data_IF_155642644075
#
_entry.id   IF_155642644075
#
_cell.length_a   1.000
_cell.length_b   1.000
_cell.length_c   1.000
_cell.angle_alpha   90.00
_cell.angle_beta   90.00
_cell.angle_gamma   90.00
#
_symmetry.space_group_name_H-M   'P 1'
#
loop_
_entity.id
_entity.type
_entity.pdbx_description
1 polymer ?
#
# COMPACT_ATOMS: atom_id res chain seq x y z
N UNK A 1 -56.42 -24.42 -17.07
CA UNK A 1 -54.92 -23.95 -16.40
C UNK A 1 -53.80 -24.15 -17.04
N UNK A 2 -54.01 -25.20 -17.42
CA UNK A 2 -52.68 -25.84 -17.95
C UNK A 2 -52.38 -24.93 -19.34
N UNK A 3 -53.56 -24.49 -19.83
CA UNK A 3 -53.33 -23.86 -21.49
C UNK A 3 -52.62 -22.18 -21.23
N UNK A 4 -53.29 -21.67 -20.17
CA UNK A 4 -53.53 -20.78 -19.53
C UNK A 4 -51.69 -20.17 -19.22
N UNK A 5 -51.51 -20.97 -18.40
CA UNK A 5 -49.73 -21.02 -17.83
C UNK A 5 -48.86 -21.08 -18.98
N UNK A 6 -49.40 -21.92 -20.01
CA UNK A 6 -48.24 -22.30 -21.55
C UNK A 6 -48.03 -20.99 -21.90
N UNK A 7 -49.49 -20.57 -22.30
CA UNK A 7 -49.59 -18.83 -22.58
C UNK A 7 -48.54 -18.00 -22.03
N UNK A 8 -48.55 -17.87 -20.71
CA UNK A 8 -48.34 -16.75 -20.02
C UNK A 8 -46.65 -17.25 -20.32
N UNK A 9 -46.16 -18.45 -20.52
CA UNK A 9 -44.62 -18.54 -20.40
C UNK A 9 -44.28 -18.25 -21.72
N UNK A 10 -45.09 -18.44 -22.81
CA UNK A 10 -44.68 -18.16 -24.56
C UNK A 10 -44.67 -16.69 -24.32
N UNK A 11 -45.62 -16.23 -23.86
CA UNK A 11 -45.71 -14.43 -24.22
C UNK A 11 -44.14 -13.83 -23.63
N UNK A 12 -44.42 -14.06 -21.87
CA UNK A 12 -42.74 -13.62 -20.99
C UNK A 12 -41.85 -13.98 -22.17
N UNK A 13 -41.55 -15.25 -22.41
CA UNK A 13 -40.22 -15.57 -23.21
C UNK A 13 -39.90 -14.55 -24.30
N UNK A 14 -41.11 -14.50 -25.28
CA UNK A 14 -40.66 -14.18 -26.31
C UNK A 14 -40.57 -12.47 -26.24
N UNK A 15 -41.01 -11.70 -24.64
CA UNK A 15 -41.20 -10.39 -24.27
C UNK A 15 -39.76 -10.11 -24.07
N UNK A 16 -38.84 -10.88 -23.49
CA UNK A 16 -37.85 -11.10 -22.63
C UNK A 16 -36.66 -11.14 -24.19
N UNK A 17 -37.14 -11.90 -24.86
CA UNK A 17 -36.42 -12.28 -26.33
C UNK A 17 -36.29 -10.87 -27.39
N UNK A 18 -37.63 -10.75 -27.14
CA UNK A 18 -37.73 -9.21 -28.04
C UNK A 18 -36.64 -7.48 -27.39
N UNK A 19 -36.51 -7.65 -25.90
CA UNK A 19 -36.12 -7.15 -25.24
C UNK A 19 -34.51 -6.98 -25.61
N UNK A 20 -33.93 -8.41 -24.96
CA UNK A 20 -33.18 -8.69 -25.76
C UNK A 20 -32.35 -8.66 -27.12
N UNK A 21 -33.16 -8.49 -28.08
CA UNK A 21 -32.14 -8.15 -29.52
C UNK A 21 -32.36 -6.55 -29.29
N UNK A 22 -33.49 -5.91 -28.71
CA UNK A 22 -33.40 -4.41 -28.48
C UNK A 22 -31.97 -3.87 -28.17
N UNK A 23 -31.46 -4.80 -26.84
CA UNK A 23 -30.80 -4.00 -26.61
C UNK A 23 -29.18 -4.56 -26.99
N UNK A 24 -29.04 -5.87 -27.85
CA UNK A 24 -28.05 -6.00 -28.91
C UNK A 24 -27.86 -5.24 -30.05
N UNK A 25 -29.46 -5.09 -30.56
CA UNK A 25 -29.29 -3.93 -31.94
C UNK A 25 -28.82 -2.10 -31.08
N UNK A 26 -29.01 -2.08 -29.90
CA UNK A 26 -28.81 -0.61 -28.94
C UNK A 26 -27.39 -0.31 -28.77
N UNK A 27 -26.81 -2.15 -28.51
CA UNK A 27 -24.90 -2.01 -28.12
C UNK A 27 -24.43 -1.66 -29.22
N UNK A 28 -25.02 -2.55 -30.38
CA UNK A 28 -24.12 -2.62 -31.78
C UNK A 28 -24.31 -1.17 -32.69
N UNK A 29 -25.71 -0.49 -32.02
CA UNK A 29 -25.38 1.26 -33.02
C UNK A 29 -25.10 2.39 -32.00
N UNK A 30 -24.95 1.97 -30.64
CA UNK A 30 -24.73 2.73 -29.79
C UNK A 30 -23.30 3.11 -29.25
N UNK A 31 -22.76 1.50 -28.64
CA UNK A 31 -21.63 1.53 -28.10
C UNK A 31 -20.83 1.43 -29.37
N UNK A 32 -18.93 2.76 -29.79
CA UNK A 32 -18.73 2.71 -30.61
C UNK A 32 -17.56 1.57 -30.36
N UNK A 33 -17.14 0.84 -31.22
CA UNK A 33 -16.37 -0.11 -31.36
C UNK A 33 -15.39 -0.36 -32.19
N UNK A 34 -15.41 0.89 -32.91
CA UNK A 34 -13.97 0.96 -33.80
C UNK A 34 -12.46 1.06 -32.98
N UNK A 35 -11.67 1.13 -33.73
CA UNK A 35 -10.23 1.23 -32.84
C UNK A 35 -10.31 2.64 -32.60
N UNK A 36 -9.52 3.11 -31.38
CA UNK A 36 -9.70 4.69 -31.31
C UNK A 36 -7.92 4.43 -30.98
N UNK A 37 -7.47 5.67 -31.01
CA UNK A 37 -5.82 5.89 -31.35
C UNK A 37 -5.67 7.01 -29.94
N UNK A 38 -4.68 6.04 -29.30
CA UNK A 38 -3.87 6.69 -27.67
C UNK A 38 -2.19 7.46 -28.22
N UNK A 39 -2.38 8.97 -28.42
CA UNK A 39 -1.38 9.29 -28.53
C UNK A 39 -0.84 9.66 -27.63
N UNK A 40 0.64 8.76 -27.28
CA UNK A 40 1.85 9.14 -25.99
C UNK A 40 2.77 10.56 -26.03
N UNK A 41 2.70 11.13 -25.35
CA UNK A 41 3.70 12.14 -25.08
C UNK A 41 4.23 12.70 -26.96
N UNK A 42 2.91 12.98 -27.74
CA UNK A 42 2.78 13.15 -29.12
C UNK A 42 4.24 12.53 -30.06
N UNK A 43 4.58 11.21 -29.43
CA UNK A 43 5.72 10.51 -30.04
C UNK A 43 4.62 9.08 -30.93
N UNK A 44 5.26 9.53 -32.45
CA UNK A 44 4.28 7.90 -32.97
C UNK A 44 4.74 6.73 -32.91
N UNK A 45 5.82 6.69 -32.04
CA UNK A 45 6.81 5.19 -31.38
C UNK A 45 5.89 4.27 -30.67
N UNK A 46 5.31 5.44 -29.74
CA UNK A 46 4.99 5.48 -28.48
C UNK A 46 3.15 5.34 -28.71
N UNK A 47 2.94 5.58 -29.74
CA UNK A 47 1.11 6.11 -29.84
C UNK A 47 0.35 4.66 -30.35
N UNK A 48 -0.42 4.04 -30.39
CA UNK A 48 -0.93 2.55 -30.57
C UNK A 48 -2.30 2.71 -30.51
N UNK A 49 -3.34 1.66 -31.31
CA UNK A 49 -4.52 1.67 -31.31
C UNK A 49 -4.89 0.58 -30.27
N UNK A 50 -6.01 0.78 -30.21
CA UNK A 50 -6.99 0.10 -28.89
C UNK A 50 -8.52 0.03 -28.84
N UNK A 51 -8.82 -0.86 -28.56
CA UNK A 51 -10.81 -0.57 -28.60
C UNK A 51 -10.88 0.44 -27.94
N UNK A 52 -12.30 0.61 -28.40
CA UNK A 52 -13.13 1.84 -27.41
C UNK A 52 -13.69 1.09 -26.40
N UNK A 53 -13.94 2.02 -24.93
CA UNK A 53 -14.52 1.28 -23.74
C UNK A 53 -14.23 1.21 -22.27
N UNK A 54 -12.82 0.69 -23.08
CA UNK A 54 -12.15 0.65 -21.21
C UNK A 54 -11.40 1.56 -20.87
N UNK A 55 -10.88 1.42 -19.48
CA UNK A 55 -10.40 2.53 -18.97
C UNK A 55 -9.01 2.84 -19.34
N UNK A 56 -8.33 4.21 -19.39
CA UNK A 56 -7.25 4.33 -20.00
C UNK A 56 -5.77 3.63 -19.18
N UNK A 57 -6.36 3.03 -17.83
CA UNK A 57 -5.38 2.48 -16.99
C UNK A 57 -5.10 1.27 -17.51
N UNK A 58 -6.34 0.17 -17.94
CA UNK A 58 -6.53 -0.62 -18.59
C UNK A 58 -6.05 -1.14 -20.09
N UNK A 59 -5.84 -0.06 -20.76
CA UNK A 59 -5.54 0.26 -22.36
C UNK A 59 -3.97 0.34 -21.97
N UNK A 60 -3.09 1.33 -21.58
CA UNK A 60 -1.98 1.38 -21.53
C UNK A 60 -1.03 0.18 -20.60
N UNK A 61 -1.75 -0.51 -19.25
CA UNK A 61 -1.03 -1.97 -19.05
C UNK A 61 -1.20 -2.91 -20.14
N UNK A 62 -1.83 -3.30 -20.61
CA UNK A 62 -1.58 -3.65 -21.91
C UNK A 62 -1.14 -3.43 -23.11
N UNK A 63 -0.62 -2.33 -23.10
CA UNK A 63 0.78 -2.00 -23.66
C UNK A 63 1.81 -1.80 -23.02
N UNK A 64 2.05 -2.38 -21.58
CA UNK A 64 3.13 -2.77 -20.79
C UNK A 64 3.56 -1.18 -20.40
N UNK A 65 2.46 -0.52 -20.36
CA UNK A 65 2.59 1.41 -19.91
C UNK A 65 1.70 1.11 -18.57
N UNK A 66 2.48 0.81 -17.29
CA UNK A 66 2.03 0.78 -16.09
C UNK A 66 1.85 1.94 -15.60
N UNK A 67 0.75 2.54 -15.17
CA UNK A 67 0.52 3.84 -14.19
C UNK A 67 0.30 3.42 -12.97
N UNK A 68 0.99 4.24 -11.95
CA UNK A 68 0.78 3.96 -10.15
C UNK A 68 -1.07 3.72 -10.13
N UNK A 69 -1.23 2.75 -9.43
CA UNK A 69 -2.76 2.68 -9.32
C UNK A 69 -3.03 1.52 -7.87
N UNK A 70 -2.41 2.51 -6.41
CA UNK A 70 -2.66 1.90 -5.03
C UNK A 70 -3.39 1.26 -4.69
N UNK A 71 -4.89 1.86 -5.30
CA UNK A 71 -6.27 1.28 -4.79
C UNK A 71 -6.51 -0.31 -5.84
N UNK A 72 -5.72 -0.11 -7.12
CA UNK A 72 -6.18 -1.52 -8.05
C UNK A 72 -7.02 -0.60 -8.98
N UNK A 73 -7.17 0.65 -9.73
CA UNK A 73 -8.30 1.16 -10.71
C UNK A 73 -9.68 1.38 -9.70
N UNK A 74 -9.55 1.81 -8.83
CA UNK A 74 -10.94 1.55 -7.89
C UNK A 74 -11.75 3.30 -7.89
N UNK A 75 -10.90 4.49 -7.93
CA UNK A 75 -10.97 5.47 -7.92
C UNK A 75 -10.89 6.26 -6.68
N UNK A 76 -10.22 5.27 -5.61
CA UNK A 76 -10.23 6.23 -3.88
C UNK A 76 -8.54 6.26 -3.08
N UNK A 77 -7.88 6.57 -4.33
CA UNK A 77 -6.34 6.95 -4.03
C UNK A 77 -5.66 8.00 -4.97
N UNK A 78 -6.60 8.02 -5.94
CA UNK A 78 -6.00 9.62 -6.23
C UNK A 78 -4.38 9.34 -7.17
N UNK A 79 -3.62 8.67 -7.17
CA UNK A 79 -2.56 8.32 -7.50
C UNK A 79 -2.10 7.88 -9.34
N UNK A 80 -3.40 7.33 -9.84
CA UNK A 80 -3.23 6.90 -11.72
C UNK A 80 -3.34 8.65 -11.95
N UNK A 81 -2.95 9.57 -12.01
CA UNK A 81 -2.90 11.12 -12.58
C UNK A 81 -2.10 10.65 -13.77
N UNK A 82 -2.82 11.14 -14.78
CA UNK A 82 -2.58 11.86 -16.42
C UNK A 82 -2.76 12.57 -16.97
N UNK A 83 -1.84 13.34 -17.51
CA UNK A 83 -1.83 14.67 -18.13
C UNK A 83 -2.82 14.33 -19.66
N UNK A 84 -4.02 14.73 -20.11
CA UNK A 84 -5.07 14.79 -21.41
C UNK A 84 -4.96 15.86 -22.12
N UNK A 85 -4.34 16.20 -23.00
CA UNK A 85 -4.26 17.23 -23.63
C UNK A 85 -5.61 17.06 -24.44
N UNK A 86 -6.08 16.57 -25.04
CA UNK A 86 -7.43 16.10 -25.64
C UNK A 86 -8.13 14.69 -25.58
N UNK A 87 -9.23 14.62 -25.96
CA UNK A 87 -10.20 13.31 -25.60
C UNK A 87 -10.77 12.72 -24.63
N UNK A 88 -9.78 13.63 -23.90
CA UNK A 88 -10.68 13.05 -22.48
C UNK A 88 -11.93 13.14 -21.69
N UNK A 89 -12.73 13.95 -22.44
CA UNK A 89 -14.61 14.04 -21.84
C UNK A 89 -14.32 15.16 -20.62
N UNK A 90 -15.72 14.94 -20.18
CA UNK A 90 -16.43 15.57 -18.63
C UNK A 90 -15.44 14.72 -17.65
N UNK A 91 -14.75 15.59 -16.47
CA UNK A 91 -14.49 15.00 -15.38
C UNK A 91 -15.99 14.63 -14.69
N UNK A 92 -15.11 13.49 -13.79
CA UNK A 92 -16.13 12.65 -13.28
C UNK A 92 -16.11 13.12 -11.96
N UNK A 93 -17.53 13.05 -11.18
CA UNK A 93 -17.77 13.53 -9.84
C UNK A 93 -16.98 12.41 -8.77
N UNK A 94 -15.99 11.51 -9.51
CA UNK A 94 -14.90 10.49 -8.65
C UNK A 94 -13.89 11.41 -8.57
N UNK A 95 -13.28 11.62 -9.36
CA UNK A 95 -12.25 12.17 -9.82
C UNK A 95 -11.84 13.45 -9.06
N UNK A 96 -13.08 14.28 -8.73
CA UNK A 96 -13.36 15.69 -8.07
C UNK A 96 -12.85 15.56 -6.63
N UNK A 97 -12.75 14.43 -5.55
CA UNK A 97 -12.17 14.32 -4.72
C UNK A 97 -10.60 14.23 -4.60
N UNK A 98 -9.77 14.11 -5.82
CA UNK A 98 -8.34 13.47 -5.80
C UNK A 98 -7.60 14.52 -6.62
N UNK A 99 -8.12 15.78 -7.62
CA UNK A 99 -8.12 16.45 -8.52
C UNK A 99 -8.23 18.04 -8.13
N UNK A 100 -7.53 18.73 -8.23
CA UNK A 100 -7.92 20.03 -7.57
C UNK A 100 -8.25 20.91 -8.80
N UNK A 101 -8.87 22.25 -8.97
CA UNK A 101 -9.55 23.04 -9.77
C UNK A 101 -8.25 23.63 -11.32
N UNK A 102 -7.44 23.44 -9.93
CA UNK A 102 -6.02 23.99 -10.60
C UNK A 102 -5.46 22.90 -11.92
N UNK A 103 -5.10 21.26 -11.43
CA UNK A 103 -4.58 20.35 -11.86
C UNK A 103 -6.28 20.33 -13.18
N UNK A 104 -7.22 19.85 -13.15
CA UNK A 104 -8.21 20.38 -13.45
C UNK A 104 -8.33 20.78 -14.63
N UNK A 105 -7.77 22.02 -14.74
CA UNK A 105 -7.83 22.91 -16.08
C UNK A 105 -6.74 22.88 -16.89
N UNK A 106 -5.28 22.23 -15.80
CA UNK A 106 -4.44 21.83 -16.83
C UNK A 106 -4.62 20.15 -17.75
N UNK A 107 -5.46 19.60 -17.58
CA UNK A 107 -5.96 18.50 -18.13
C UNK A 107 -5.81 17.36 -17.04
N UNK A 108 -5.31 17.12 -16.08
CA UNK A 108 -5.15 16.29 -14.98
C UNK A 108 -6.37 15.08 -14.72
N UNK A 109 -6.20 14.15 -14.92
CA UNK A 109 -7.39 13.09 -15.04
C UNK A 109 -6.80 11.59 -14.19
N UNK A 110 -7.91 11.03 -14.07
CA UNK A 110 -7.39 9.78 -13.32
C UNK A 110 -7.39 8.77 -13.99
N UNK A 111 -6.51 8.02 -15.01
CA UNK A 111 -6.50 7.19 -15.48
C UNK A 111 -7.33 5.77 -15.48
N UNK A 112 -8.06 5.24 -14.38
CA UNK A 112 -8.43 4.40 -14.18
C UNK A 112 -10.43 4.66 -14.20
N UNK A 113 -10.47 6.37 -13.70
CA UNK A 113 -11.49 6.77 -14.14
C UNK A 113 -11.85 7.26 -15.74
N UNK A 114 -11.25 7.43 -16.05
CA UNK A 114 -11.15 8.26 -17.55
C UNK A 114 -11.08 6.59 -18.57
N UNK A 115 -12.74 6.21 -19.49
CA UNK A 115 -12.90 5.42 -20.13
C UNK A 115 -13.00 5.96 -21.53
N UNK A 116 -11.89 5.45 -22.68
CA UNK A 116 -11.25 5.97 -23.74
C UNK A 116 -12.48 5.66 -24.59
N UNK A 117 -13.43 6.48 -25.11
CA UNK A 117 -14.45 6.67 -26.30
C UNK A 117 -13.80 7.10 -27.72
N UNK A 118 -12.74 7.78 -27.76
CA UNK A 118 -12.24 8.58 -29.10
C UNK A 118 -11.05 8.64 -28.94
N UNK A 119 -10.45 8.73 -30.03
CA UNK A 119 -8.83 9.07 -30.33
C UNK A 119 -8.79 9.93 -28.77
N UNK A 120 -7.16 9.81 -27.95
CA UNK A 120 -6.80 10.57 -26.90
C UNK A 120 -5.30 11.28 -27.16
N UNK A 121 -5.30 11.90 -26.52
CA UNK A 121 -4.02 12.90 -26.47
C UNK A 121 -3.44 12.89 -24.85
N UNK A 122 -2.60 12.19 -24.90
CA UNK A 122 -1.87 11.93 -23.24
C UNK A 122 -0.71 12.14 -23.15
N UNK A 123 -0.03 12.71 -22.01
CA UNK A 123 1.55 13.02 -21.14
C UNK A 123 1.59 12.35 -20.45
N UNK A 124 2.79 11.32 -20.18
CA UNK A 124 3.17 10.14 -19.63
C UNK A 124 4.88 10.99 -18.98
N UNK A 125 5.04 10.75 -17.76
CA UNK A 125 6.40 11.05 -17.40
C UNK A 125 7.22 9.99 -17.81
N UNK A 126 8.05 10.06 -18.08
CA UNK A 126 9.35 9.48 -18.95
C UNK A 126 9.84 8.27 -17.67
N UNK A 127 9.35 8.30 -16.27
CA UNK A 127 10.23 7.35 -15.44
C UNK A 127 8.84 6.30 -15.27
N UNK A 128 7.87 6.57 -15.85
CA UNK A 128 6.90 5.53 -16.29
C UNK A 128 7.02 4.38 -17.15
N UNK A 129 8.33 4.67 -18.12
CA UNK A 129 8.25 3.63 -19.11
C UNK A 129 9.77 3.09 -18.60
N UNK A 130 10.04 2.82 -17.50
CA UNK A 130 11.03 2.50 -16.67
C UNK A 130 9.79 1.08 -15.73
N UNK A 131 8.51 1.33 -15.59
CA UNK A 131 8.42 0.64 -14.83
C UNK A 131 8.38 -0.87 -15.58
N UNK A 132 8.68 -2.06 -15.11
CA UNK A 132 8.43 -3.47 -15.23
C UNK A 132 7.38 -4.21 -15.09
N UNK A 133 6.86 -5.71 -15.12
CA UNK A 133 6.63 -6.15 -14.43
C UNK A 133 7.40 -7.81 -14.49
N UNK A 134 7.31 -8.43 -13.24
CA UNK A 134 8.24 -9.55 -12.99
C UNK A 134 7.37 -10.75 -12.65
N UNK A 135 7.43 -12.12 -13.31
CA UNK A 135 7.16 -13.28 -12.11
C UNK A 135 8.16 -13.69 -11.64
N UNK A 136 7.74 -13.85 -10.12
CA UNK A 136 8.60 -13.67 -9.30
C UNK A 136 8.07 -15.38 -8.07
N UNK A 137 8.83 -15.68 -7.40
CA UNK A 137 9.48 -16.57 -6.49
C UNK A 137 8.93 -16.22 -5.00
N UNK A 138 7.75 -16.77 -4.42
CA UNK A 138 7.97 -16.43 -2.81
C UNK A 138 9.58 -17.33 -1.93
N UNK A 139 10.08 -16.69 -1.27
CA UNK A 139 11.44 -17.29 -0.67
C UNK A 139 10.60 -17.09 0.89
N UNK A 140 10.67 -16.51 1.67
CA UNK A 140 10.12 -16.68 2.59
C UNK A 140 8.42 -16.16 3.13
N UNK A 141 7.86 -16.67 3.71
CA UNK A 141 6.65 -15.56 4.48
C UNK A 141 6.53 -15.90 5.93
N UNK A 142 7.32 -15.04 6.85
CA UNK A 142 7.28 -15.92 8.25
C UNK A 142 6.36 -14.74 8.94
N UNK A 143 6.10 -15.50 10.30
CA UNK A 143 5.11 -13.79 10.87
C UNK A 143 6.44 -13.28 12.37
N UNK A 144 6.40 -11.61 11.75
CA UNK A 144 6.94 -10.47 12.38
C UNK A 144 6.30 -10.26 14.07
N UNK A 145 5.21 -10.09 13.66
CA UNK A 145 4.26 -9.84 14.93
C UNK A 145 2.72 -10.22 14.55
N UNK A 146 2.49 -10.61 15.48
CA UNK A 146 0.66 -11.24 15.70
C UNK A 146 0.33 -11.03 14.36
N UNK A 147 -0.29 -10.30 13.61
CA UNK A 147 -0.51 -10.20 12.56
C UNK A 147 0.20 -8.99 11.37
N UNK A 148 1.22 -9.19 11.39
CA UNK A 148 1.92 -8.80 10.56
C UNK A 148 2.77 -10.16 9.76
N UNK A 149 3.15 -10.28 8.66
CA UNK A 149 4.47 -11.08 7.81
C UNK A 149 5.36 -10.28 7.18
N UNK A 150 6.30 -10.82 7.32
CA UNK A 150 7.70 -10.94 6.37
C UNK A 150 7.77 -11.66 4.98
N UNK A 151 7.24 -11.00 4.21
CA UNK A 151 7.03 -11.21 3.27
C UNK A 151 8.21 -11.26 1.87
N UNK A 152 8.92 -12.15 1.77
CA UNK A 152 10.28 -12.01 1.04
C UNK A 152 10.05 -12.87 -0.55
N UNK A 153 9.76 -12.08 -1.81
CA UNK A 153 10.20 -12.38 -2.74
C UNK A 153 11.52 -12.28 -3.88
N UNK A 154 11.79 -13.37 -4.24
CA UNK A 154 12.80 -13.72 -4.89
C UNK A 154 12.20 -13.20 -6.64
N UNK A 155 13.39 -12.31 -7.06
CA UNK A 155 13.63 -12.27 -8.33
C UNK A 155 13.68 -12.96 -9.13
N UNK A 156 13.49 -12.76 -10.56
CA UNK A 156 13.94 -13.88 -11.57
C UNK A 156 15.74 -13.38 -11.82
N UNK A 157 16.58 -14.36 -11.61
CA UNK A 157 17.71 -14.41 -11.98
C UNK A 157 18.03 -13.52 -12.62
N UNK A 158 19.29 -12.98 -11.93
CA UNK A 158 19.62 -11.65 -12.66
C UNK A 158 19.27 -10.00 -12.90
N UNK A 159 17.63 -9.97 -12.67
CA UNK A 159 17.31 -9.25 -12.68
C UNK A 159 16.92 -8.48 -11.17
N UNK A 160 16.87 -7.15 -11.55
CA UNK A 160 16.91 -5.97 -9.77
C UNK A 160 15.64 -5.20 -10.45
N UNK A 161 15.09 -4.90 -8.93
CA UNK A 161 14.18 -3.76 -9.17
C UNK A 161 15.17 -2.09 -8.76
N UNK A 162 15.25 -1.47 -9.71
CA UNK A 162 16.14 0.00 -9.63
C UNK A 162 14.69 1.17 -9.11
N UNK A 163 15.02 0.48 -7.86
CA UNK A 163 14.40 2.14 -6.73
C UNK A 163 15.01 2.37 -5.48
N UNK A 164 13.94 3.91 -5.25
CA UNK A 164 14.81 4.79 -4.53
C UNK A 164 13.41 4.31 -3.31
N UNK A 165 14.30 4.43 -1.69
CA UNK A 165 13.86 4.41 -0.11
C UNK A 165 12.95 4.68 0.07
N UNK A 166 11.45 3.79 -0.13
CA UNK A 166 10.49 4.28 0.54
C UNK A 166 9.87 4.02 -1.24
N UNK A 167 9.93 3.50 -1.80
CA UNK A 167 9.37 3.27 -2.77
C UNK A 167 8.09 1.85 -2.65
N UNK A 168 7.11 1.60 -3.68
CA UNK A 168 6.26 0.82 -3.26
C UNK A 168 6.43 -0.22 -4.46
N UNK A 169 5.91 -1.67 -5.11
CA UNK A 169 5.48 -2.40 -5.95
C UNK A 169 4.26 -2.72 -5.84
N UNK A 170 3.46 -3.16 -6.71
CA UNK A 170 2.27 -3.63 -6.85
C UNK A 170 2.63 -4.92 -7.16
N UNK A 171 1.45 -5.76 -6.61
CA UNK A 171 1.21 -7.95 -6.41
C UNK A 171 -0.47 -7.55 -6.96
N UNK A 172 -0.90 -8.51 -8.15
CA UNK A 172 -1.50 -9.35 -8.66
C UNK A 172 -2.07 -10.52 -7.53
N UNK A 173 -3.36 -10.11 -7.47
CA UNK A 173 -3.88 -10.82 -6.25
C UNK A 173 -4.81 -11.83 -7.45
N UNK A 174 -4.99 -13.22 -8.34
CA UNK A 174 -5.98 -13.56 -8.85
C UNK A 174 -7.21 -14.27 -8.31
N UNK A 175 -7.94 -14.52 -9.42
CA UNK A 175 -9.33 -15.27 -8.32
C UNK A 175 -9.00 -16.10 -7.38
N UNK A 176 -9.83 -16.05 -6.33
CA UNK A 176 -9.05 -17.53 -5.22
C UNK A 176 -10.23 -17.49 -4.64
N UNK A 177 -9.87 -18.44 -3.33
CA UNK A 177 -11.00 -18.87 -2.08
C UNK A 177 -9.12 -19.29 -0.98
N UNK A 178 -9.44 -18.55 -0.49
CA UNK A 178 -8.54 -18.44 0.80
C UNK A 178 -9.24 -18.74 2.24
N UNK A 179 -8.79 -19.91 2.98
CA UNK A 179 -9.11 -20.10 4.29
C UNK A 179 -8.18 -19.98 5.22
N UNK A 180 -8.14 -19.02 6.38
CA UNK A 180 -7.59 -18.35 7.04
C UNK A 180 -7.08 -19.68 8.06
N UNK A 181 -7.95 -20.64 8.07
CA UNK A 181 -7.22 -21.80 8.60
C UNK A 181 -6.36 -22.76 8.07
N UNK A 182 -5.77 -22.44 6.85
CA UNK A 182 -4.82 -22.95 5.95
C UNK A 182 -3.90 -21.69 6.37
N UNK A 183 -3.67 -20.54 6.97
CA UNK A 183 -2.08 -20.04 7.43
C UNK A 183 -1.48 -20.72 8.40
N UNK A 184 0.09 -20.94 8.12
CA UNK A 184 0.94 -21.21 9.25
C UNK A 184 1.20 -19.77 10.15
N UNK A 185 0.91 -20.03 11.65
CA UNK A 185 0.94 -18.81 12.05
C UNK A 185 1.93 -19.50 13.60
N UNK A 186 2.93 -19.18 13.64
CA UNK A 186 3.63 -19.18 14.62
C UNK A 186 3.04 -19.08 16.14
N UNK A 187 3.75 -20.36 17.13
CA UNK A 187 3.06 -20.63 18.09
C UNK A 187 2.78 -19.46 19.06
N UNK A 188 3.69 -18.65 19.11
CA UNK A 188 3.93 -16.82 20.16
C UNK A 188 2.57 -16.30 19.88
N UNK A 189 1.88 -16.33 18.33
CA UNK A 189 1.15 -15.43 17.98
C UNK A 189 -0.17 -16.10 18.15
N UNK A 190 -0.62 -17.72 18.29
CA UNK A 190 -1.72 -18.31 18.44
C UNK A 190 -2.54 -17.90 19.17
N UNK A 191 -2.72 -17.81 20.30
CA UNK A 191 -3.40 -16.89 21.38
C UNK A 191 -4.11 -16.22 20.47
N UNK A 192 -3.84 -14.98 20.56
CA UNK A 192 -5.17 -13.84 19.60
C UNK A 192 -5.52 -14.51 18.37
N UNK A 193 -5.13 -15.37 17.63
CA UNK A 193 -5.83 -15.67 16.55
C UNK A 193 -7.14 -16.58 17.24
N UNK A 194 -6.91 -17.36 17.89
CA UNK A 194 -7.72 -18.34 18.67
C UNK A 194 -8.61 -17.30 19.55
N UNK A 195 -8.30 -15.89 20.16
CA UNK A 195 -9.15 -15.32 20.44
C UNK A 195 -10.04 -14.51 20.29
N UNK A 196 -10.09 -14.39 18.93
CA UNK A 196 -10.56 -13.51 17.99
C UNK A 196 -11.13 -14.63 16.81
N UNK A 197 -11.20 -15.66 17.13
CA UNK A 197 -11.74 -17.02 16.27
C UNK A 197 -11.32 -16.75 14.27
N UNK A 198 -9.93 -16.42 14.21
CA UNK A 198 -9.71 -16.31 13.30
C UNK A 198 -9.80 -16.90 12.05
N UNK A 199 -9.63 -18.09 12.44
CA UNK A 199 -9.47 -19.39 11.89
C UNK A 199 -10.67 -19.81 11.13
N UNK A 200 -12.14 -18.91 11.37
CA UNK A 200 -13.03 -19.07 10.61
C UNK A 200 -13.85 -18.10 9.43
N UNK A 201 -12.57 -17.30 9.11
CA UNK A 201 -12.54 -16.26 8.38
C UNK A 201 -12.42 -16.92 6.71
N UNK A 202 -12.72 -16.57 6.05
CA UNK A 202 -12.37 -17.04 4.62
C UNK A 202 -12.87 -15.68 3.71
N UNK A 203 -11.45 -15.18 2.63
CA UNK A 203 -11.19 -14.79 1.84
C UNK A 203 -12.22 -15.10 0.61
N UNK A 204 -12.94 -14.81 -0.13
CA UNK A 204 -13.28 -15.14 -1.49
C UNK A 204 -12.54 -14.09 -3.23
N UNK A 205 -12.34 -14.16 -3.58
CA UNK A 205 -11.60 -12.88 -4.68
C UNK A 205 -12.27 -13.71 -6.33
N UNK A 206 -13.01 -12.99 -6.52
CA UNK A 206 -13.67 -13.57 -8.25
C UNK A 206 -13.41 -12.82 -8.76
N UNK A 207 -12.51 -11.80 -9.11
CA UNK A 207 -11.91 -10.93 -10.05
C UNK A 207 -10.47 -10.23 -10.12
N UNK A 208 -9.53 -10.81 -10.31
CA UNK A 208 -8.44 -10.37 -10.15
C UNK A 208 -7.99 -8.70 -9.63
N UNK A 209 -7.40 -8.27 -8.62
CA UNK A 209 -6.82 -7.48 -8.50
C UNK A 209 -5.37 -7.10 -7.90
N UNK A 210 -4.93 -5.83 -7.94
CA UNK A 210 -3.57 -5.36 -7.79
C UNK A 210 -3.53 -4.19 -6.36
N UNK A 211 -2.48 -4.57 -5.22
CA UNK A 211 -2.05 -3.52 -4.43
C UNK A 211 -1.35 -3.30 -4.58
N UNK A 212 -1.02 -1.91 -4.08
CA UNK A 212 0.30 -1.61 -3.56
C UNK A 212 1.12 -2.24 -2.38
N UNK A 213 2.09 -2.35 -2.33
CA UNK A 213 2.88 -2.24 -1.18
C UNK A 213 4.07 -1.71 -0.86
N UNK A 214 4.58 -1.05 0.06
CA UNK A 214 5.77 -0.36 0.78
C UNK A 214 6.67 -1.39 0.59
N UNK A 215 8.08 -1.02 0.16
CA UNK A 215 8.90 -2.16 -0.09
C UNK A 215 10.13 -1.85 1.67
N UNK A 216 10.30 -3.07 2.67
CA UNK A 216 10.74 -2.84 3.64
C UNK A 216 12.79 -2.82 3.20
N UNK A 217 12.63 -3.65 1.72
CA UNK A 217 14.36 -3.99 1.46
C UNK A 217 14.67 -2.03 1.33
N UNK A 218 16.35 -2.56 1.42
CA UNK A 218 16.70 -0.96 0.40
C UNK A 218 17.28 -1.49 -0.61
N UNK A 219 17.90 -0.32 -1.65
CA UNK A 219 17.72 -0.51 -3.17
C UNK A 219 19.20 -1.48 -2.97
N UNK A 220 20.13 -1.57 -1.82
CA UNK A 220 21.32 -2.55 -2.13
C UNK A 220 20.49 -3.97 -1.98
N UNK A 221 20.05 -4.27 -1.34
CA UNK A 221 19.55 -5.78 -0.83
C UNK A 221 18.69 -6.45 -2.21
N UNK A 222 19.80 -6.56 -3.37
CA UNK A 222 19.52 -6.54 -4.65
C UNK A 222 18.98 -8.39 -4.78
N UNK A 223 18.22 -8.22 -5.65
CA UNK A 223 17.71 -9.98 -6.04
C UNK A 223 16.27 -10.02 -5.50
N UNK A 224 15.89 -9.32 -4.43
CA UNK A 224 14.53 -9.78 -3.59
C UNK A 224 13.83 -8.42 -3.42
N UNK A 225 12.35 -8.74 -3.18
CA UNK A 225 11.29 -7.93 -2.65
C UNK A 225 10.91 -8.67 -1.31
N UNK A 226 11.23 -7.17 -0.21
CA UNK A 226 10.65 -7.37 0.79
C UNK A 226 9.45 -6.62 1.36
N UNK A 227 8.45 -7.18 2.32
CA UNK A 227 7.28 -6.39 2.54
C UNK A 227 6.90 -6.69 3.92
N UNK A 228 6.69 -5.98 4.76
CA UNK A 228 5.74 -6.31 6.17
C UNK A 228 4.33 -5.97 5.62
N UNK A 229 3.60 -7.17 5.61
CA UNK A 229 1.77 -7.26 5.49
C UNK A 229 1.47 -7.95 6.53
N UNK A 230 0.19 -6.43 6.99
CA UNK A 230 -0.60 -7.08 8.06
C UNK A 230 -1.55 -7.04 7.60
N UNK A 231 -2.33 -8.61 8.09
CA UNK A 231 -3.41 -9.09 7.61
C UNK A 231 -4.70 -8.27 8.28
N UNK A 232 -5.80 -8.05 6.59
CA UNK A 232 -6.81 -7.33 6.76
C UNK A 232 -8.26 -7.91 7.34
N UNK A 233 -8.31 -8.04 8.82
CA UNK A 233 -9.86 -8.77 9.06
C UNK A 233 -10.48 -8.12 8.67
N UNK A 234 -11.84 -8.44 9.09
CA UNK A 234 -13.19 -7.67 8.86
C UNK A 234 -12.49 -7.36 10.44
N UNK A 235 -13.66 -5.75 10.77
CA UNK A 235 -13.49 -4.96 12.11
C UNK A 235 -14.16 -5.95 13.05
N UNK A 236 -13.46 -5.56 14.07
CA UNK A 236 -14.35 -6.42 15.22
C UNK A 236 -15.59 -5.16 15.98
N UNK A 237 -16.80 -5.68 15.96
CA UNK A 237 -17.05 -5.11 16.73
C UNK A 237 -17.39 -5.74 18.37
N UNK A 238 -16.77 -4.42 18.80
CA UNK A 238 -16.94 -5.11 20.15
C UNK A 238 -18.35 -5.16 21.64
N UNK A 239 -18.90 -4.83 20.62
CA UNK A 239 -20.55 -4.54 21.27
C UNK A 239 -20.75 -6.23 21.48
N UNK A 240 -20.64 -6.84 19.85
CA UNK A 240 -21.37 -8.06 19.28
C UNK A 240 -20.41 -9.09 19.54
N UNK A 241 -19.41 -8.99 20.56
CA UNK A 241 -18.01 -9.78 20.48
C UNK A 241 -17.66 -10.74 19.20
N UNK A 242 -18.15 -10.09 17.86
CA UNK A 242 -17.65 -11.18 16.85
C UNK A 242 -16.95 -10.18 15.79
N UNK A 243 -16.47 -10.90 14.42
CA UNK A 243 -16.43 -9.47 13.83
C UNK A 243 -17.35 -8.92 12.54
N UNK A 244 -17.30 -8.31 12.26
CA UNK A 244 -18.43 -7.23 11.53
C UNK A 244 -18.99 -8.31 10.17
N UNK A 245 -20.31 -8.10 9.43
CA UNK A 245 -20.20 -8.84 7.88
C UNK A 245 -19.97 -8.27 7.13
N UNK A 246 -18.08 -8.48 6.62
CA UNK A 246 -17.99 -7.58 5.96
C UNK A 246 -17.08 -8.74 4.80
N UNK A 247 -16.13 -8.23 3.86
CA UNK A 247 -15.38 -9.00 3.44
C UNK A 247 -13.43 -9.03 3.90
N UNK A 248 -12.63 -9.72 4.48
CA UNK A 248 -11.58 -9.25 4.95
C UNK A 248 -10.84 -8.88 3.25
N UNK A 249 -9.75 -8.69 3.82
CA UNK A 249 -8.38 -7.98 2.59
C UNK A 249 -8.52 -8.95 1.98
N UNK A 250 -8.67 -8.78 0.57
CA UNK A 250 -8.22 -9.12 -0.46
C UNK A 250 -6.54 -10.03 -0.59
N UNK A 251 -5.92 -9.25 -0.70
CA UNK A 251 -4.77 -9.27 -0.98
C UNK A 251 -3.81 -9.35 -0.23
N UNK A 252 -4.03 -8.91 1.16
CA UNK A 252 -3.81 -9.64 2.49
C UNK A 252 -3.93 -10.89 2.74
N UNK A 253 -4.57 -11.30 2.85
CA UNK A 253 -5.40 -12.83 2.62
C UNK A 253 -4.41 -13.74 1.40
N UNK A 254 -4.40 -13.03 0.09
CA UNK A 254 -4.05 -14.03 -0.33
C UNK A 254 -2.25 -14.38 0.12
N UNK A 255 -1.31 -13.04 0.78
CA UNK A 255 -0.10 -12.99 0.64
C UNK A 255 0.23 -13.92 1.98
N UNK A 256 -1.00 -13.71 2.69
CA UNK A 256 -0.81 -14.85 4.04
C UNK A 256 -0.85 -16.27 3.68
N UNK A 257 -1.64 -16.78 2.43
CA UNK A 257 -1.79 -18.21 2.48
C UNK A 257 -0.70 -18.55 1.43
N UNK A 258 0.03 -17.79 1.09
CA UNK A 258 1.73 -17.79 0.23
C UNK A 258 2.60 -18.90 0.89
N UNK A 259 3.63 -19.88 0.21
CA UNK A 259 4.41 -20.71 1.07
C UNK A 259 5.63 -20.52 0.25
N UNK A 260 6.58 -20.62 0.69
CA UNK A 260 8.19 -20.71 0.07
C UNK A 260 7.88 -21.80 -1.51
N UNK A 261 8.30 -20.97 -2.95
CA UNK A 261 8.46 -21.62 -3.89
C UNK A 261 6.88 -21.43 -4.39
N UNK A 262 5.90 -20.76 -3.90
CA UNK A 262 4.86 -20.39 -4.94
C UNK A 262 5.31 -18.79 -5.93
N UNK A 263 4.19 -19.11 -6.72
CA UNK A 263 4.25 -18.16 -7.67
C UNK A 263 3.84 -16.68 -7.41
N UNK A 264 4.17 -15.29 -8.10
CA UNK A 264 3.37 -13.95 -7.51
C UNK A 264 4.22 -13.28 -8.41
N UNK A 265 3.39 -12.45 -8.93
CA UNK A 265 3.35 -11.10 -9.96
C UNK A 265 3.52 -10.12 -9.46
N UNK A 266 4.57 -9.23 -9.67
CA UNK A 266 4.50 -7.70 -9.03
C UNK A 266 4.77 -6.99 -10.62
N UNK A 267 4.96 -5.06 -10.31
CA UNK A 267 4.58 -4.88 -11.20
C UNK A 267 5.75 -3.30 -9.97
N UNK A 268 6.72 -2.55 -10.66
CA UNK A 268 7.32 -1.58 -10.29
C UNK A 268 8.14 -1.14 -10.67
N UNK A 269 9.07 0.01 -10.58
CA UNK A 269 9.14 0.44 -8.79
C UNK A 269 8.01 1.50 -8.86
N UNK A 270 7.47 1.58 -8.20
CA UNK A 270 6.47 3.40 -8.53
C UNK A 270 6.70 3.91 -6.77
N UNK A 271 6.28 5.23 -6.33
CA UNK A 271 6.62 5.69 -5.13
C UNK A 271 6.59 7.59 -5.48
N UNK A 272 6.75 8.09 -4.05
CA UNK A 272 6.33 9.60 -3.85
C UNK A 272 6.93 10.04 -2.48
N UNK A 273 6.80 8.73 -1.92
CA UNK A 273 7.72 8.92 -0.40
C UNK A 273 9.07 8.99 -0.35
N UNK A 274 9.96 9.90 -0.88
CA UNK A 274 11.51 9.79 -0.75
C UNK A 274 11.83 10.61 0.05
N UNK A 275 13.06 10.43 0.82
CA UNK A 275 13.81 11.32 1.36
C UNK A 275 14.03 12.69 0.39
N UNK A 276 14.25 13.57 1.43
CA UNK A 276 14.56 15.08 0.69
C UNK A 276 15.90 15.16 0.92
N UNK A 277 16.42 15.84 -0.56
CA UNK A 277 17.41 16.22 -0.72
C UNK A 277 17.78 17.22 0.37
N UNK A 278 17.90 17.80 1.34
CA UNK A 278 18.71 18.34 2.16
C UNK A 278 19.52 18.38 3.61
N UNK A 279 19.93 18.84 4.41
CA UNK A 279 20.99 18.72 5.46
C UNK A 279 19.95 18.78 6.68
N UNK A 280 18.67 19.15 6.54
CA UNK A 280 17.95 19.23 7.94
C UNK A 280 17.77 17.47 8.50
N UNK A 281 17.26 17.55 9.96
CA UNK A 281 17.20 16.59 10.71
C UNK A 281 16.16 15.38 10.45
N UNK A 282 16.07 14.37 10.27
CA UNK A 282 15.04 12.99 9.86
C UNK A 282 14.64 12.80 11.02
N UNK A 283 13.31 12.48 11.48
CA UNK A 283 12.59 12.32 12.39
C UNK A 283 11.56 11.28 11.75
N UNK A 284 11.62 10.01 11.64
CA UNK A 284 10.89 8.49 11.42
C UNK A 284 10.13 8.56 12.08
N UNK A 285 8.70 7.88 11.77
CA UNK A 285 7.59 7.71 13.21
C UNK A 285 6.93 6.53 12.37
N UNK A 286 7.09 5.32 12.70
CA UNK A 286 6.57 3.87 12.85
C UNK A 286 5.95 3.28 13.53
N UNK A 287 4.46 2.64 13.04
CA UNK A 287 4.01 1.35 13.69
C UNK A 287 3.16 0.80 12.90
N UNK A 288 3.20 -0.63 13.93
CA UNK A 288 3.00 -1.45 12.61
C UNK A 288 3.43 -2.06 11.38
N UNK A 289 2.59 -2.32 10.49
CA UNK A 289 3.42 -2.52 8.88
C UNK A 289 3.99 -1.31 8.21
N UNK A 290 3.84 -0.16 8.67
CA UNK A 290 4.62 1.47 8.46
C UNK A 290 5.94 1.08 8.81
N UNK A 291 6.52 -0.29 9.63
CA UNK A 291 7.84 -0.52 8.88
C UNK A 291 8.51 -0.73 8.20
N UNK A 292 7.74 -1.62 7.56
CA UNK A 292 8.36 -1.47 5.84
C UNK A 292 9.23 0.03 5.26
N UNK A 293 8.22 1.05 4.74
CA UNK A 293 9.06 2.06 4.31
C UNK A 293 10.26 2.37 5.60
N UNK A 294 9.82 2.85 6.61
CA UNK A 294 11.06 2.79 7.56
C UNK A 294 12.45 2.18 7.64
N UNK A 295 12.08 1.04 7.66
CA UNK A 295 13.55 0.24 7.18
C UNK A 295 14.15 0.68 6.13
N UNK A 296 13.39 0.53 5.13
CA UNK A 296 13.87 0.55 3.84
C UNK A 296 14.74 2.33 3.69
N UNK A 297 14.49 3.50 4.37
CA UNK A 297 14.74 4.91 4.17
C UNK A 297 15.16 4.08 5.56
N UNK A 298 15.47 3.96 6.65
CA UNK A 298 17.04 4.49 7.26
C UNK A 298 18.01 3.42 7.09
N UNK A 299 17.79 2.29 6.60
CA UNK A 299 18.85 1.52 6.14
C UNK A 299 19.74 2.14 4.54
N UNK A 300 18.86 2.73 4.27
CA UNK A 300 19.58 3.10 2.43
C UNK A 300 20.23 4.83 3.10
N UNK A 301 19.63 5.71 4.07
CA UNK A 301 20.65 6.67 4.53
C UNK A 301 21.53 5.65 5.15
N UNK A 302 21.73 4.81 6.06
CA UNK A 302 23.14 4.65 6.74
C UNK A 302 23.81 3.48 6.41
N UNK A 303 23.03 2.42 5.20
CA UNK A 303 24.03 1.59 4.76
C UNK A 303 24.61 2.15 3.33
N UNK A 304 23.65 2.60 2.59
CA UNK A 304 24.09 3.43 0.87
C UNK A 304 24.83 4.81 0.89
N UNK A 305 24.09 5.47 1.74
CA UNK A 305 24.13 6.93 1.24
C UNK A 305 25.33 7.48 2.05
N UNK A 306 25.15 6.34 3.54
CA UNK A 306 25.94 7.34 4.34
C UNK A 306 25.72 8.76 4.68
N UNK A 307 24.70 8.81 5.50
CA UNK A 307 24.33 10.42 5.55
C UNK A 307 25.18 10.71 7.36
N UNK A 308 25.23 12.48 6.73
CA UNK A 308 25.42 12.84 8.22
C UNK A 308 24.62 13.78 8.95
N UNK A 309 23.63 13.50 8.06
CA UNK A 309 22.06 14.29 9.05
C UNK A 309 22.10 13.54 10.32
N UNK A 310 21.29 14.02 11.62
CA UNK A 310 21.15 13.83 12.38
C UNK A 310 19.72 12.89 11.88
N UNK A 311 19.61 11.89 12.46
CA UNK A 311 18.23 10.85 12.48
C UNK A 311 17.64 10.75 13.66
N UNK A 312 16.74 10.31 13.88
CA UNK A 312 15.62 9.47 15.39
C UNK A 312 14.75 9.09 14.49
N UNK A 313 14.27 7.64 14.89
CA UNK A 313 13.34 6.44 14.58
C UNK A 313 12.66 6.38 15.89
N UNK A 314 11.48 6.60 15.58
CA UNK A 314 10.03 6.52 16.46
C UNK A 314 9.30 5.10 16.42
N UNK A 315 9.62 3.90 16.56
CA UNK A 315 8.88 3.12 16.55
C UNK A 315 7.22 2.64 17.90
N UNK A 316 6.06 2.91 17.39
CA UNK A 316 4.82 2.42 18.22
C UNK A 316 4.34 1.17 18.16
N UNK A 317 4.73 0.91 19.05
CA UNK A 317 3.91 -1.04 19.23
C UNK A 317 2.77 -1.04 20.22
N UNK A 318 1.88 -2.15 20.47
CA UNK A 318 1.35 -2.30 21.08
C UNK A 318 1.87 -3.08 22.39
N UNK A 319 2.57 -4.66 22.11
CA UNK A 319 3.16 -4.90 23.15
C UNK A 319 4.53 -5.05 22.30
N UNK A 320 6.06 -6.08 23.63
CA UNK A 320 7.46 -6.22 22.58
C UNK A 320 7.11 -7.22 21.87
N UNK A 321 5.93 -8.36 21.80
CA UNK A 321 6.13 -8.92 20.62
C UNK A 321 5.91 -8.41 19.54
N UNK A 322 4.76 -7.12 19.45
CA UNK A 322 4.60 -6.55 18.22
C UNK A 322 5.69 -5.97 17.21
N UNK A 323 7.52 -5.53 17.89
CA UNK A 323 7.98 -4.81 17.85
C UNK A 323 9.04 -5.95 16.92
N UNK A 324 9.63 -5.79 15.81
CA UNK A 324 10.71 -6.14 15.08
C UNK A 324 11.50 -5.89 14.37
N UNK A 325 12.63 -6.14 14.02
CA UNK A 325 13.82 -5.70 13.20
C UNK A 325 14.65 -5.20 14.59
N UNK A 326 14.33 -5.35 15.98
CA UNK A 326 15.07 -4.91 16.78
C UNK A 326 16.95 -4.87 16.93
N UNK A 327 17.18 -5.62 16.20
CA UNK A 327 18.55 -5.82 16.58
C UNK A 327 19.42 -5.17 15.08
N UNK A 328 18.58 -5.13 14.00
CA UNK A 328 19.04 -4.53 13.21
C UNK A 328 19.30 -2.75 13.07
N UNK A 329 18.19 -2.37 13.96
CA UNK A 329 18.55 -0.54 14.67
C UNK A 329 19.43 -0.87 15.44
N UNK A 330 19.86 -1.78 16.42
CA UNK A 330 20.41 -1.62 17.16
C UNK A 330 22.07 -1.64 16.71
N UNK A 331 21.98 -1.98 15.90
CA UNK A 331 23.45 -2.45 14.93
C UNK A 331 23.71 -1.07 14.26
N UNK A 332 22.74 -0.27 13.56
CA UNK A 332 22.64 0.93 12.67
C UNK A 332 22.88 2.11 14.33
N UNK A 333 22.14 1.90 15.18
CA UNK A 333 22.99 2.77 16.12
C UNK A 333 23.99 2.82 16.77
N UNK A 334 24.40 1.80 17.05
CA UNK A 334 25.77 1.30 17.89
C UNK A 334 26.93 1.83 16.40
N UNK A 335 26.91 1.54 15.50
CA UNK A 335 27.92 1.97 14.21
C UNK A 335 27.49 3.49 14.18
N UNK A 336 26.80 4.27 14.07
CA UNK A 336 26.48 5.60 13.88
C UNK A 336 25.74 6.48 14.98
N UNK A 337 26.59 7.74 15.40
CA UNK A 337 26.62 8.55 16.21
C UNK A 337 25.39 9.30 16.02
N UNK A 338 25.21 9.25 14.79
CA UNK A 338 24.25 10.32 14.86
C UNK A 338 23.02 9.72 14.24
N UNK A 339 22.42 8.16 15.19
CA UNK A 339 21.72 7.97 14.89
C UNK A 339 20.87 7.40 16.07
N UNK A 340 19.65 7.52 16.50
CA UNK A 340 18.80 6.98 17.70
C UNK A 340 17.60 6.44 17.34
N UNK A 341 17.38 5.30 18.08
CA UNK A 341 15.67 4.89 17.91
C UNK A 341 15.25 5.11 19.23
N UNK A 342 13.84 4.90 19.14
CA UNK A 342 12.99 4.58 20.41
C UNK A 342 11.94 3.63 19.69
N UNK A 343 11.56 2.95 21.28
CA UNK A 343 10.49 2.03 21.26
C UNK A 343 9.29 2.68 22.46
N UNK A 344 8.06 2.71 21.88
CA UNK A 344 7.19 2.97 22.47
C UNK A 344 5.84 1.67 22.86
N UNK A 345 5.65 1.27 23.79
CA UNK A 345 4.36 0.28 23.89
C UNK A 345 3.03 0.54 24.36
N UNK A 346 2.21 0.93 23.75
CA UNK A 346 0.73 1.77 24.07
C UNK A 346 -0.01 0.83 25.11
N UNK A 347 0.27 -0.65 24.83
CA UNK A 347 -0.29 -1.30 25.74
C UNK A 347 0.72 -2.77 26.29
N UNK A 348 1.59 -2.90 27.32
CA UNK A 348 2.58 -3.23 27.13
C UNK A 348 1.80 -5.00 27.93
N UNK A 349 2.12 -6.18 27.89
CA UNK A 349 1.48 -7.66 28.04
C UNK A 349 2.30 -7.26 29.78
N UNK A 350 1.95 -8.52 30.36
CA UNK A 350 2.13 -8.90 31.93
C UNK A 350 3.78 -9.45 31.78
N UNK A 351 3.71 -10.38 30.59
CA UNK A 351 4.74 -11.08 30.19
C UNK A 351 5.88 -9.90 29.83
N UNK A 352 5.92 -8.76 29.14
CA UNK A 352 6.92 -7.90 28.56
C UNK A 352 7.64 -7.74 29.84
N UNK A 353 7.25 -7.34 30.85
CA UNK A 353 7.88 -6.57 32.29
C UNK A 353 8.68 -5.83 31.56
N UNK A 354 7.78 -4.99 31.58
CA UNK A 354 8.38 -3.60 30.48
C UNK A 354 8.51 -2.85 31.64
N UNK A 355 7.57 -2.82 32.69
CA UNK A 355 8.55 -1.13 33.42
C UNK A 355 9.56 -1.87 34.61
N UNK A 356 10.05 -2.87 34.62
CA UNK A 356 11.30 -3.32 34.61
C UNK A 356 12.67 -2.92 33.79
N UNK A 357 13.17 -2.53 34.00
CA UNK A 357 14.82 -2.19 33.06
C UNK A 357 15.57 -3.03 33.14
N UNK A 358 15.66 -4.20 33.57
CA UNK A 358 16.44 -5.30 34.18
C UNK A 358 15.37 -6.59 33.48
N UNK A 359 14.00 -6.32 33.01
CA UNK A 359 13.56 -7.52 32.35
C UNK A 359 14.41 -8.16 30.83
N UNK A 360 14.12 -9.07 30.02
CA UNK A 360 14.62 -9.24 28.53
C UNK A 360 13.99 -8.68 27.60
N UNK A 361 13.27 -8.35 27.83
CA UNK A 361 12.34 -7.50 26.64
C UNK A 361 13.33 -6.15 26.51
N UNK A 362 13.64 -5.05 27.73
CA UNK A 362 14.11 -4.33 28.35
C UNK A 362 16.19 -4.26 27.67
N UNK A 363 16.42 -5.49 28.30
CA UNK A 363 17.77 -5.86 27.92
C UNK A 363 18.22 -5.89 26.48
N UNK A 364 16.97 -6.66 26.02
CA UNK A 364 17.30 -6.96 24.50
C UNK A 364 17.22 -5.66 23.28
N UNK A 365 16.95 -4.49 24.00
CA UNK A 365 16.83 -3.48 22.86
C UNK A 365 18.39 -2.52 23.70
N UNK A 366 18.99 -2.39 22.30
CA UNK A 366 20.36 -1.61 22.59
C UNK A 366 19.90 -0.19 22.68
N UNK A 367 18.63 0.52 22.25
CA UNK A 367 18.08 1.43 22.56
C UNK A 367 17.64 1.77 24.28
N UNK A 368 18.40 2.74 24.68
CA UNK A 368 18.51 2.66 26.13
C UNK A 368 17.20 3.13 26.73
N UNK A 369 16.24 3.81 26.16
CA UNK A 369 14.88 3.53 26.55
C UNK A 369 14.00 3.36 25.82
N UNK A 370 13.23 2.54 26.37
CA UNK A 370 11.83 2.20 26.15
C UNK A 370 10.94 2.64 26.70
N UNK A 371 9.62 3.31 26.26
CA UNK A 371 8.89 4.05 26.36
C UNK A 371 7.21 3.62 26.76
N UNK A 372 6.51 3.50 27.64
CA UNK A 372 5.25 3.88 27.78
C UNK A 372 3.95 4.31 26.99
N UNK A 373 3.17 4.22 26.01
CA UNK A 373 2.13 5.33 25.46
C UNK A 373 1.86 5.56 24.21
N UNK A 374 1.51 6.12 23.32
CA UNK A 374 1.32 6.42 22.29
C UNK A 374 2.16 6.69 21.69
N UNK A 375 2.91 6.54 20.44
CA UNK A 375 4.33 7.26 19.89
C UNK A 375 4.10 8.53 19.82
N UNK A 376 3.09 9.22 19.31
CA UNK A 376 2.99 10.85 19.22
C UNK A 376 3.25 11.28 20.75
N UNK A 377 2.47 11.32 21.39
CA UNK A 377 3.04 11.66 23.09
C UNK A 377 4.26 11.04 23.59
N UNK A 378 4.65 10.02 23.25
CA UNK A 378 6.41 9.64 23.87
C UNK A 378 6.95 10.66 22.93
N UNK A 379 7.06 10.80 21.73
CA UNK A 379 7.77 11.96 20.73
C UNK A 379 7.48 13.40 21.42
N UNK A 380 6.43 13.64 21.56
CA UNK A 380 6.23 15.35 21.95
C UNK A 380 7.44 15.28 23.44
N UNK A 381 6.81 14.32 24.14
CA UNK A 381 7.10 14.64 25.75
C UNK A 381 8.67 14.60 26.15
N UNK A 382 9.32 13.73 25.23
CA UNK A 382 10.54 13.31 25.50
C UNK A 382 11.60 13.86 24.48
N UNK A 383 10.96 14.41 23.53
CA UNK A 383 11.74 15.06 22.05
C UNK A 383 11.69 16.11 22.03
N UNK A 384 10.26 16.43 20.95
CA UNK A 384 10.32 17.57 20.46
C UNK A 384 9.92 19.02 21.26
N UNK A 385 9.45 18.52 22.51
CA UNK A 385 8.95 19.70 23.95
C UNK A 385 10.36 20.77 23.92
N UNK A 386 11.70 19.66 23.60
CA UNK A 386 13.01 20.18 24.40
C UNK A 386 13.94 20.60 22.75
N UNK A 387 13.45 20.45 22.11
CA UNK A 387 14.27 20.23 20.37
C UNK A 387 13.98 22.05 20.24
N UNK A 388 15.09 22.84 19.88
CA UNK A 388 15.08 23.79 19.78
C UNK A 388 14.18 24.75 18.53
N UNK A 389 14.44 24.22 17.41
CA UNK A 389 13.33 24.33 16.16
C UNK A 389 12.59 22.86 15.61
N UNK A 390 11.96 22.17 16.01
CA UNK A 390 11.53 21.10 15.36
C UNK A 390 10.65 21.45 14.25
N UNK A 391 10.08 22.38 14.02
CA UNK A 391 9.17 22.67 12.72
C UNK A 391 10.61 23.23 11.73
N UNK A 392 11.67 22.99 11.94
CA UNK A 392 12.74 22.68 10.48
C UNK A 392 13.06 21.22 10.57
N UNK A 393 13.01 20.46 10.88
CA UNK A 393 12.80 18.99 11.20
C UNK A 393 11.98 17.99 10.14
N UNK A 394 12.60 17.42 9.14
CA UNK A 394 11.53 16.37 7.94
C UNK A 394 11.32 15.13 8.93
N UNK A 395 9.48 15.02 8.64
CA UNK A 395 9.31 14.53 9.50
C UNK A 395 8.48 12.92 8.79
N UNK A 396 9.20 11.60 8.46
CA UNK A 396 8.96 10.68 7.88
C UNK A 396 7.59 9.43 9.01
N UNK A 397 6.68 9.57 8.42
CA UNK A 397 5.89 8.93 9.04
C UNK A 397 4.56 7.93 8.23
N UNK A 398 4.83 6.37 8.52
CA UNK A 398 3.67 5.50 8.07
C UNK A 398 3.45 4.42 9.19
N UNK A 399 2.46 4.53 9.38
CA UNK A 399 1.27 3.68 10.36
C UNK A 399 -0.10 3.80 10.54
N UNK A 400 -0.94 3.09 11.71
CA UNK A 400 -2.07 3.08 11.83
C UNK A 400 -2.69 4.14 11.09
N UNK A 401 -3.88 4.76 10.83
CA UNK A 401 -4.86 5.79 10.52
C UNK A 401 -4.58 6.17 11.58
N UNK A 402 -5.02 6.31 12.71
CA UNK A 402 -5.32 6.74 14.05
C UNK A 402 -4.09 7.39 14.49
N UNK A 403 -3.15 6.88 14.17
CA UNK A 403 -1.44 6.97 14.55
C UNK A 403 -0.95 8.09 13.52
N UNK A 404 -1.02 7.99 12.26
CA UNK A 404 -0.83 8.76 11.74
C UNK A 404 -1.86 10.38 11.85
N UNK A 405 -2.78 10.23 11.51
CA UNK A 405 -3.94 11.42 12.15
C UNK A 405 -3.34 12.38 13.46
N UNK A 406 -2.65 11.43 14.73
CA UNK A 406 -1.88 12.21 15.76
C UNK A 406 -1.33 12.52 15.66
N UNK A 407 -0.30 11.90 14.94
CA UNK A 407 0.89 12.61 14.30
C UNK A 407 0.92 13.90 13.63
N UNK A 408 0.32 13.57 12.82
CA UNK A 408 0.01 15.24 11.98
C UNK A 408 -0.64 16.26 12.60
N UNK A 409 -1.58 16.05 13.75
CA UNK A 409 -2.36 17.08 14.41
C UNK A 409 -1.47 17.74 15.02
N UNK A 410 0.04 16.97 16.03
CA UNK A 410 0.95 17.23 16.70
C UNK A 410 1.75 18.08 16.53
N UNK A 411 2.21 17.91 14.77
CA UNK A 411 3.21 18.55 14.26
C UNK A 411 2.75 19.60 13.88
N UNK A 412 1.04 20.34 13.05
CA UNK A 412 0.48 21.61 12.81
C UNK A 412 0.88 22.09 14.29
N UNK A 413 0.31 21.45 15.46
CA UNK A 413 0.51 22.53 16.10
C UNK A 413 1.37 22.86 16.90
N UNK A 414 2.90 22.03 16.44
CA UNK A 414 4.42 22.79 16.56
C UNK A 414 4.57 23.72 15.63
N UNK A 415 3.68 23.96 14.72
CA UNK A 415 4.22 24.93 13.51
C UNK A 415 4.73 24.68 12.24
N UNK A 416 5.02 22.75 12.36
CA UNK A 416 5.72 22.10 11.66
C UNK A 416 4.55 22.29 9.58
N UNK A 417 5.62 23.16 9.08
CA UNK A 417 4.59 23.18 7.85
C UNK A 417 4.06 21.75 6.71
N UNK A 418 3.55 21.73 6.08
CA UNK A 418 3.19 20.39 5.28
C UNK A 418 4.15 19.91 4.23
N UNK A 419 4.85 20.45 3.89
CA UNK A 419 5.96 20.41 2.90
C UNK A 419 7.65 19.33 3.74
N UNK A 420 7.21 19.73 5.25
CA UNK A 420 8.50 18.96 5.90
C UNK A 420 7.31 17.73 6.62
N UNK A 421 6.33 17.39 6.56
CA UNK A 421 5.64 16.13 6.82
C UNK A 421 5.49 15.09 5.66
N UNK A 422 5.89 14.04 5.36
CA UNK A 422 5.74 12.85 4.01
C UNK A 422 5.61 11.72 4.82
N UNK A 423 4.28 11.57 4.27
CA UNK A 423 2.50 10.87 4.84
C UNK A 423 3.18 9.54 3.61
N UNK A 424 3.30 8.26 4.26
CA UNK A 424 2.79 7.09 3.25
C UNK A 424 1.71 6.24 4.35
N UNK A 425 0.56 6.45 3.67
CA UNK A 425 -1.25 6.21 4.06
C UNK A 425 -1.31 4.94 2.98
N UNK A 426 -1.38 3.81 3.89
CA UNK A 426 -2.04 2.66 3.54
C UNK A 426 -3.48 2.60 3.12
N UNK A 427 -4.41 3.34 3.90
CA UNK A 427 -5.65 3.43 3.37
C UNK A 427 -6.57 3.23 4.58
#
# INVERSE_FOLDING_TARGET
MAQIFILGVVIFTVVVVALVLVLMVAKTRLVNSEAVTIHVNESPELSFQAPAGDTLLNILANQKMFIPSACGGKGSCGVCKVDVHDGGGAMLPTETSHITKGEARQGCRLACQLKVKNDIYIELEPELFSIKKWDCTVKSNDGVATFIKEFVISLPEGESVPFRAGGYIQIECPAHVQKYSDFEIEDEYREDWDKFNMWDIVSKVDTPVTRAYSMANYPEELGIIMLNVRVASPPWDRKANKFMDVPPGKMSSFIYGRKPGDEVVISGPYGEFFAKDTDNEMVFIGGGAGMAPMRSHIFDQFHRIKTDRKVSFWYGARSFREAFYLEDFDGIQRDNENFVWHVALSSPIEADDWENPESDARKSLGCKQGYTGFIHLVLLENYLKHHEAPEDCEYYLCGPPMMNKAVVDMLDNLGVEPENIMLDDFG
#
